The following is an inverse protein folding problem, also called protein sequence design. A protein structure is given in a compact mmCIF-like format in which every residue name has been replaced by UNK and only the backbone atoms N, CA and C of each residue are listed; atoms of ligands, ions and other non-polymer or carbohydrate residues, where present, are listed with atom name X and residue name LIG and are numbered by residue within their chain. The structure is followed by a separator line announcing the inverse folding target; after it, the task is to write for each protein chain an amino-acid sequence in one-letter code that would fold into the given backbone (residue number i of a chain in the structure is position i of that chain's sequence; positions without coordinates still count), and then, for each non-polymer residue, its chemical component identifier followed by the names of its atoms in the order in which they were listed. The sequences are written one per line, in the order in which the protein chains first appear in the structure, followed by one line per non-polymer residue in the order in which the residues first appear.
data_IF_061303941514
#
_entry.id   IF_061303941514
#
_cell.length_a   1.000
_cell.length_b   1.000
_cell.length_c   1.000
_cell.angle_alpha   90.00
_cell.angle_beta   90.00
_cell.angle_gamma   90.00
#
_symmetry.space_group_name_H-M   'P 1'
#
loop_
_entity.id
_entity.type
_entity.pdbx_description
1 polymer ?
#
# COMPACT_ATOMS: atom_id res chain seq x y z
N UNK A 1 -29.01 15.05 8.03
CA UNK A 1 -28.42 15.77 7.50
C UNK A 1 -28.59 16.24 6.08
N UNK A 2 -29.03 16.79 5.32
CA UNK A 2 -29.38 17.43 4.11
C UNK A 2 -28.22 17.26 3.03
N UNK A 3 -27.86 15.69 2.69
CA UNK A 3 -26.48 15.92 1.73
C UNK A 3 -26.97 16.23 0.42
N UNK A 4 -27.04 17.72 -0.30
CA UNK A 4 -27.66 17.71 -1.56
C UNK A 4 -26.59 17.68 -2.38
N UNK A 5 -27.11 16.93 -3.56
CA UNK A 5 -26.15 16.55 -4.40
C UNK A 5 -26.87 15.96 -5.70
N UNK A 6 -26.32 16.56 -6.66
CA UNK A 6 -27.05 16.38 -8.17
C UNK A 6 -27.55 14.99 -8.24
N UNK A 7 -27.75 14.03 -7.77
CA UNK A 7 -28.48 12.84 -7.58
C UNK A 7 -29.37 12.81 -6.52
N UNK A 8 -29.76 13.91 -5.43
CA UNK A 8 -30.33 14.03 -4.56
C UNK A 8 -32.20 13.53 -5.05
N UNK A 9 -32.65 12.64 -4.80
CA UNK A 9 -33.73 12.58 -5.01
C UNK A 9 -35.06 12.21 -4.04
N UNK A 10 -36.53 12.61 -4.26
CA UNK A 10 -37.57 12.22 -3.26
C UNK A 10 -37.65 10.83 -2.45
N UNK A 11 -37.87 10.38 -1.73
CA UNK A 11 -37.86 9.13 -1.14
C UNK A 11 -39.04 8.47 -0.98
N UNK A 12 -39.88 9.20 -1.66
CA UNK A 12 -41.65 8.57 -2.14
C UNK A 12 -41.82 8.23 -3.00
N UNK A 13 -40.84 9.34 -4.76
CA UNK A 13 -41.47 8.92 -5.83
C UNK A 13 -40.33 8.46 -6.36
N UNK A 14 -39.07 8.72 -5.84
CA UNK A 14 -37.49 8.28 -6.02
C UNK A 14 -37.05 9.28 -7.45
N UNK A 15 -37.70 10.13 -7.94
CA UNK A 15 -37.05 10.82 -8.45
C UNK A 15 -36.40 12.18 -8.58
N UNK A 16 -35.58 12.41 -9.15
CA UNK A 16 -34.59 13.42 -8.53
C UNK A 16 -35.32 15.12 -8.62
N UNK A 17 -34.53 15.49 -7.51
CA UNK A 17 -35.22 16.89 -7.17
C UNK A 17 -35.03 17.76 -8.52
N UNK A 18 -35.95 18.67 -8.58
CA UNK A 18 -35.62 19.64 -10.04
C UNK A 18 -36.46 20.86 -9.37
N UNK A 19 -37.52 21.40 -10.29
CA UNK A 19 -38.12 22.61 -10.21
C UNK A 19 -39.50 22.34 -10.32
N UNK A 20 -40.58 23.17 -9.69
CA UNK A 20 -42.03 23.72 -9.74
C UNK A 20 -42.20 22.64 -8.53
N UNK A 21 -43.24 21.46 -9.14
CA UNK A 21 -43.85 20.15 -8.79
C UNK A 21 -42.51 19.18 -8.10
N UNK A 22 -41.27 19.13 -8.73
CA UNK A 22 -40.27 18.04 -8.42
C UNK A 22 -39.15 19.09 -7.68
N UNK A 23 -39.44 20.05 -7.08
CA UNK A 23 -38.40 21.44 -6.24
C UNK A 23 -39.28 20.58 -4.92
N UNK A 24 -37.87 20.16 -4.03
CA UNK A 24 -37.85 19.99 -2.70
C UNK A 24 -38.31 20.71 -1.80
N UNK A 25 -38.92 20.14 -1.15
CA UNK A 25 -40.17 20.67 0.14
C UNK A 25 -39.47 20.01 1.73
N UNK A 26 -39.04 21.40 2.48
CA UNK A 26 -38.77 20.60 3.86
C UNK A 26 -39.99 20.99 4.58
N UNK A 27 -40.61 19.92 5.39
CA UNK A 27 -41.32 19.63 6.51
C UNK A 27 -41.37 20.23 7.92
N UNK A 28 -41.78 20.23 8.20
CA UNK A 28 -41.61 20.51 9.85
C UNK A 28 -40.84 19.52 10.55
N UNK A 29 -40.45 18.40 10.69
CA UNK A 29 -40.11 17.73 11.02
C UNK A 29 -38.60 17.79 10.63
N UNK A 30 -37.85 18.46 9.65
CA UNK A 30 -37.11 18.44 8.67
C UNK A 30 -37.03 17.45 7.40
N UNK A 31 -37.53 16.63 7.55
CA UNK A 31 -37.67 15.34 6.20
C UNK A 31 -37.80 16.33 5.07
N UNK A 32 -37.26 16.23 3.48
CA UNK A 32 -37.69 16.53 2.22
C UNK A 32 -38.04 15.42 1.52
N UNK A 33 -39.25 16.18 0.63
CA UNK A 33 -39.93 15.18 -0.50
C UNK A 33 -40.23 16.45 -1.55
N UNK A 34 -40.39 15.88 -2.28
CA UNK A 34 -40.90 16.88 -4.26
C UNK A 34 -42.65 17.63 -3.34
N UNK A 35 -42.57 18.55 -3.78
CA UNK A 35 -43.89 19.69 -3.58
C UNK A 35 -44.69 18.43 -3.80
N UNK A 36 -44.76 18.43 -5.73
CA UNK A 36 -45.68 16.72 -5.60
C UNK A 36 -45.97 15.86 -4.47
N UNK A 37 -44.84 14.99 -3.87
CA UNK A 37 -45.29 14.31 -2.88
C UNK A 37 -45.60 14.56 -1.77
N UNK A 38 -45.41 15.58 -1.51
CA UNK A 38 -45.80 16.70 -0.52
C UNK A 38 -46.96 16.89 -0.17
N UNK A 39 -47.81 17.15 -1.69
CA UNK A 39 -48.95 17.32 -1.88
C UNK A 39 -50.31 16.12 -1.76
N UNK A 40 -49.61 15.37 -2.12
CA UNK A 40 -50.02 13.99 -2.16
C UNK A 40 -50.53 12.40 -1.24
N UNK A 41 -49.13 13.22 0.12
CA UNK A 41 -49.13 11.79 0.93
C UNK A 41 -50.41 12.66 1.87
N UNK A 42 -50.58 11.32 2.89
CA UNK A 42 -51.25 11.71 4.43
C UNK A 42 -50.47 12.19 4.82
N UNK A 43 -51.23 13.28 6.00
CA UNK A 43 -50.45 14.73 6.90
C UNK A 43 -49.57 14.27 7.63
N UNK A 44 -49.06 13.31 7.21
CA UNK A 44 -47.71 11.86 8.17
C UNK A 44 -46.50 12.16 7.20
N UNK A 45 -45.33 12.75 8.02
CA UNK A 45 -43.97 12.21 7.57
C UNK A 45 -44.11 10.84 7.12
N UNK A 46 -43.34 10.36 6.16
CA UNK A 46 -43.12 9.24 5.55
C UNK A 46 -42.64 8.14 6.24
N UNK A 47 -41.32 9.59 6.58
CA UNK A 47 -40.42 8.89 7.28
C UNK A 47 -40.57 8.59 8.80
N UNK A 48 -40.69 9.38 9.51
CA UNK A 48 -41.12 9.54 11.35
C UNK A 48 -42.36 9.84 11.45
N UNK A 49 -43.18 9.91 10.49
CA UNK A 49 -44.48 10.09 11.33
C UNK A 49 -45.04 10.84 12.20
N UNK A 50 -44.64 11.93 11.76
CA UNK A 50 -44.57 13.77 12.51
C UNK A 50 -46.27 13.66 11.95
N UNK A 51 -47.01 14.43 12.10
CA UNK A 51 -48.23 15.22 11.95
C UNK A 51 -47.45 17.13 11.25
N UNK A 52 -47.77 16.76 9.74
CA UNK A 52 -47.63 18.07 9.43
C UNK A 52 -48.74 19.17 8.49
N UNK A 53 -48.67 20.24 8.26
CA UNK A 53 -50.19 21.24 7.43
C UNK A 53 -48.52 21.22 5.74
N UNK A 54 -49.66 21.07 4.94
CA UNK A 54 -48.55 21.22 3.83
C UNK A 54 -48.19 22.79 3.47
N UNK A 55 -49.64 23.57 4.18
CA UNK A 55 -49.66 25.11 4.12
C UNK A 55 -48.40 25.36 5.23
N UNK A 56 -47.80 24.74 5.96
CA UNK A 56 -46.01 25.04 6.89
C UNK A 56 -45.13 24.30 5.84
N UNK A 57 -45.15 24.16 4.83
CA UNK A 57 -44.15 22.91 3.93
C UNK A 57 -43.15 24.59 3.29
N UNK A 58 -41.79 24.45 3.71
CA UNK A 58 -41.14 25.33 2.99
C UNK A 58 -40.21 24.82 1.72
N UNK A 59 -41.12 25.41 0.96
CA UNK A 59 -40.00 25.25 -0.43
C UNK A 59 -38.26 25.38 -0.77
N UNK A 60 -37.63 24.51 -0.68
CA UNK A 60 -35.94 24.98 -0.69
C UNK A 60 -35.46 25.42 -2.13
N UNK A 61 -35.07 26.70 -2.13
CA UNK A 61 -34.40 26.91 -3.50
C UNK A 61 -32.87 26.20 -3.53
N UNK A 62 -32.55 25.21 -4.23
CA UNK A 62 -31.55 24.56 -4.24
C UNK A 62 -30.69 25.81 -5.30
N UNK A 63 -29.98 26.66 -5.28
CA UNK A 63 -28.68 26.58 -6.17
C UNK A 63 -28.02 25.39 -6.27
N UNK A 64 -28.25 24.78 -6.73
CA UNK A 64 -27.33 23.37 -7.28
C UNK A 64 -26.69 24.39 -8.04
N UNK A 65 -25.52 24.57 -8.25
CA UNK A 65 -24.30 25.26 -9.08
C UNK A 65 -24.53 24.13 -10.33
N UNK A 66 -25.65 23.91 -10.62
CA UNK A 66 -25.55 23.61 -12.37
C UNK A 66 -24.74 24.97 -12.91
N UNK A 67 -23.16 24.74 -12.97
CA UNK A 67 -22.51 25.56 -13.96
C UNK A 67 -23.27 25.76 -15.29
N UNK A 68 -23.63 26.66 -15.71
CA UNK A 68 -24.26 26.86 -16.71
C UNK A 68 -23.56 26.53 -18.11
N UNK A 69 -22.90 25.71 -18.04
CA UNK A 69 -22.00 25.37 -19.13
C UNK A 69 -22.57 23.96 -19.39
N UNK A 70 -23.12 22.96 -18.39
CA UNK A 70 -23.61 21.55 -18.99
C UNK A 70 -25.41 21.92 -19.33
N UNK A 71 -25.90 22.90 -20.00
CA UNK A 71 -26.99 23.07 -21.42
C UNK A 71 -26.74 23.22 -22.55
N UNK A 72 -25.20 22.61 -22.69
CA UNK A 72 -24.85 22.17 -23.81
C UNK A 72 -26.02 21.08 -24.33
N UNK A 73 -27.03 21.61 -25.80
CA UNK A 73 -27.57 20.26 -26.43
C UNK A 73 -26.64 19.42 -26.69
N UNK A 74 -26.56 18.17 -27.03
CA UNK A 74 -25.67 16.50 -27.10
C UNK A 74 -24.54 17.16 -27.84
N UNK A 75 -23.59 18.00 -27.40
CA UNK A 75 -22.30 18.66 -27.97
C UNK A 75 -21.12 17.82 -27.06
N UNK A 76 -20.36 17.54 -28.30
CA UNK A 76 -19.57 16.75 -28.02
C UNK A 76 -18.60 16.93 -26.33
N UNK A 77 -17.93 15.84 -25.60
CA UNK A 77 -17.21 16.75 -24.17
C UNK A 77 -16.10 17.40 -25.04
N UNK A 78 -15.25 18.35 -23.77
CA UNK A 78 -14.38 18.91 -23.90
C UNK A 78 -13.43 17.89 -24.37
N UNK A 79 -12.45 18.43 -24.97
CA UNK A 79 -11.05 17.72 -25.04
C UNK A 79 -10.21 17.69 -24.12
N UNK A 80 -10.26 18.30 -22.63
CA UNK A 80 -10.07 18.22 -21.50
C UNK A 80 -10.85 17.31 -20.49
N UNK A 81 -12.33 17.16 -20.86
CA UNK A 81 -13.26 16.03 -20.43
C UNK A 81 -12.67 14.79 -20.64
N UNK A 82 -12.53 14.82 -22.16
CA UNK A 82 -12.42 13.21 -22.91
C UNK A 82 -10.99 12.70 -22.11
N UNK A 83 -10.06 13.94 -21.85
CA UNK A 83 -8.45 13.52 -21.79
C UNK A 83 -8.56 13.04 -19.79
N UNK A 84 -9.52 13.90 -19.32
CA UNK A 84 -9.64 13.62 -18.01
C UNK A 84 -10.04 12.27 -17.94
N UNK A 85 -10.85 12.04 -18.70
CA UNK A 85 -11.98 10.69 -18.31
C UNK A 85 -11.12 9.08 -18.97
N UNK A 86 -9.98 9.69 -19.91
CA UNK A 86 -9.12 8.53 -20.56
C UNK A 86 -8.19 8.56 -19.12
N UNK A 87 -7.59 9.67 -18.39
CA UNK A 87 -6.80 9.10 -17.54
C UNK A 87 -7.48 8.49 -16.37
N UNK A 88 -8.83 8.64 -15.82
CA UNK A 88 -9.60 7.93 -14.81
C UNK A 88 -9.91 6.63 -15.19
N UNK A 89 -10.12 6.36 -16.42
CA UNK A 89 -10.43 4.98 -17.06
C UNK A 89 -8.79 4.34 -17.10
N UNK A 90 -7.62 4.70 -17.17
CA UNK A 90 -6.33 4.58 -17.52
C UNK A 90 -6.06 3.54 -15.69
N UNK A 91 -6.34 4.91 -14.90
CA UNK A 91 -5.78 4.79 -13.23
C UNK A 91 -6.89 3.38 -12.74
N UNK A 92 -8.04 3.62 -13.41
CA UNK A 92 -9.07 2.33 -12.64
C UNK A 92 -8.72 0.81 -13.65
N UNK A 93 -7.83 1.03 -14.42
CA UNK A 93 -7.28 -0.52 -15.08
C UNK A 93 -6.50 -0.82 -14.47
N UNK A 94 -5.39 0.05 -14.16
CA UNK A 94 -4.24 -0.31 -12.89
C UNK A 94 -4.53 -0.69 -12.21
N UNK A 95 -5.78 -0.43 -11.06
CA UNK A 95 -6.12 -0.89 -10.12
C UNK A 95 -6.58 -2.26 -10.25
N UNK A 96 -7.49 -2.51 -11.80
CA UNK A 96 -7.87 -3.95 -11.88
C UNK A 96 -7.45 -4.96 -11.85
N UNK A 97 -6.39 -4.74 -12.75
CA UNK A 97 -5.55 -5.82 -13.96
C UNK A 97 -4.33 -5.69 -13.66
N UNK A 98 -3.29 -4.61 -13.20
CA UNK A 98 -2.26 -4.25 -12.59
C UNK A 98 -1.64 -3.19 -14.34
N UNK A 99 -0.36 -3.29 -14.15
CA UNK A 99 0.14 -2.55 -15.57
C UNK A 99 1.58 -2.80 -15.69
N UNK A 100 2.34 -2.66 -16.69
CA UNK A 100 3.67 -2.64 -16.59
C UNK A 100 4.59 -1.25 -15.97
N UNK A 101 5.62 -1.24 -15.67
CA UNK A 101 5.61 0.06 -15.21
C UNK A 101 6.61 0.75 -16.04
N UNK A 102 7.06 0.16 -17.14
CA UNK A 102 7.32 1.72 -18.17
C UNK A 102 5.86 2.17 -18.95
N UNK A 103 5.03 1.67 -18.61
CA UNK A 103 3.58 2.06 -18.73
C UNK A 103 2.74 2.60 -18.12
N UNK A 104 3.31 2.49 -16.37
CA UNK A 104 2.78 3.04 -15.17
C UNK A 104 3.32 4.33 -15.10
N UNK A 105 5.00 4.31 -15.39
CA UNK A 105 5.44 5.88 -15.75
C UNK A 105 5.31 6.58 -16.07
N UNK A 106 4.66 6.37 -17.79
CA UNK A 106 4.08 7.14 -18.51
C UNK A 106 2.63 7.74 -18.31
N UNK A 107 2.18 6.97 -18.14
CA UNK A 107 0.51 7.50 -17.31
C UNK A 107 0.98 8.25 -16.18
N UNK A 108 1.64 8.16 -15.23
CA UNK A 108 2.24 8.81 -14.17
C UNK A 108 2.33 10.40 -14.66
N UNK A 109 3.58 10.26 -15.91
CA UNK A 109 3.79 11.72 -16.31
C UNK A 109 2.49 12.28 -17.49
N UNK A 110 2.20 11.59 -17.93
CA UNK A 110 1.02 12.33 -18.83
C UNK A 110 -0.07 12.63 -18.17
N UNK A 111 -0.46 12.45 -16.85
CA UNK A 111 -1.23 12.64 -16.15
C UNK A 111 -0.91 13.75 -15.11
N UNK A 112 0.04 14.05 -14.96
CA UNK A 112 1.27 14.93 -14.18
C UNK A 112 1.06 16.29 -15.36
N UNK A 113 1.44 16.22 -16.69
CA UNK A 113 1.63 16.70 -17.76
C UNK A 113 0.10 17.69 -17.71
N UNK A 114 -0.70 16.83 -17.79
CA UNK A 114 -2.31 17.14 -18.12
C UNK A 114 -2.64 18.11 -16.73
N UNK A 115 -2.40 17.64 -15.77
CA UNK A 115 -2.22 18.43 -14.54
C UNK A 115 -2.05 19.53 -14.02
N UNK A 116 -0.87 19.83 -14.58
CA UNK A 116 0.05 21.35 -14.59
C UNK A 116 -0.61 22.18 -15.53
N UNK A 117 -1.25 21.70 -16.79
CA UNK A 117 -1.93 22.79 -17.36
C UNK A 117 -3.76 23.29 -16.94
N UNK A 118 -4.08 22.61 -15.96
CA UNK A 118 -5.04 22.65 -15.10
C UNK A 118 -5.25 23.24 -14.16
N UNK A 119 -6.64 24.34 -13.76
CA UNK A 119 -6.78 24.66 -12.43
C UNK A 119 -6.76 23.99 -11.28
N UNK A 120 -5.89 24.45 -9.94
CA UNK A 120 -5.98 23.30 -9.06
C UNK A 120 -7.31 22.82 -8.39
N UNK A 121 -7.96 23.75 -8.59
CA UNK A 121 -9.51 22.78 -7.42
C UNK A 121 -10.49 22.22 -9.02
N UNK A 122 -9.78 22.11 -10.33
CA UNK A 122 -10.34 20.66 -10.60
C UNK A 122 -9.57 19.58 -11.14
N UNK A 123 -10.57 18.38 -11.09
CA UNK A 123 -9.86 17.41 -11.64
C UNK A 123 -9.71 16.60 -10.05
N UNK A 124 -9.94 16.74 -9.17
CA UNK A 124 -9.34 17.17 -7.69
C UNK A 124 -9.10 15.37 -7.73
N UNK A 125 -10.21 14.55 -7.84
CA UNK A 125 -10.09 12.44 -8.00
C UNK A 125 -8.94 12.35 -8.58
N UNK A 126 -8.84 13.05 -10.20
CA UNK A 126 -7.46 12.70 -10.86
C UNK A 126 -6.32 13.05 -9.93
N UNK A 127 -6.10 13.80 -9.38
CA UNK A 127 -4.70 14.30 -8.68
C UNK A 127 -4.48 13.66 -7.50
N UNK A 128 -5.35 13.39 -6.61
CA UNK A 128 -5.46 12.26 -5.31
C UNK A 128 -5.53 11.33 -6.33
N UNK A 129 -6.15 10.30 -7.23
CA UNK A 129 -5.67 8.91 -7.22
C UNK A 129 -4.28 8.78 -8.46
N UNK A 130 -3.76 9.63 -9.49
CA UNK A 130 -2.36 9.51 -9.81
C UNK A 130 -1.56 9.83 -8.78
N UNK A 131 -1.55 10.46 -7.45
CA UNK A 131 -0.69 10.92 -6.22
C UNK A 131 -0.51 9.12 -5.37
N UNK A 132 -1.87 8.86 -5.06
CA UNK A 132 -1.52 7.68 -4.36
C UNK A 132 -1.41 6.51 -5.57
N UNK A 133 -0.86 6.52 -6.73
CA UNK A 133 -0.28 5.48 -7.93
C UNK A 133 0.84 5.86 -7.79
N UNK A 134 1.43 7.07 -7.73
CA UNK A 134 2.92 7.30 -7.88
C UNK A 134 3.48 7.04 -6.82
N UNK A 135 2.56 7.32 -5.17
CA UNK A 135 3.64 6.96 -4.18
C UNK A 135 3.70 5.29 -4.18
N UNK A 136 2.43 4.80 -4.27
CA UNK A 136 2.41 3.25 -4.50
C UNK A 136 3.93 2.45 -5.31
N UNK A 137 4.18 3.23 -6.62
CA UNK A 137 4.89 2.86 -7.45
C UNK A 137 5.86 3.05 -6.79
N UNK A 138 6.76 4.26 -6.15
CA UNK A 138 8.11 4.22 -5.50
C UNK A 138 7.95 3.21 -4.18
N UNK A 139 6.85 3.27 -3.25
CA UNK A 139 6.88 2.20 -2.75
C UNK A 139 6.86 0.60 -3.29
N UNK A 140 6.58 -0.01 -4.22
CA UNK A 140 6.80 -1.18 -4.73
C UNK A 140 8.78 -1.09 -5.48
N UNK A 141 8.87 -0.44 -5.60
CA UNK A 141 10.16 0.01 -5.95
C UNK A 141 11.16 -0.51 -4.99
N UNK A 142 10.86 0.25 -3.46
CA UNK A 142 11.73 0.12 -2.48
C UNK A 142 11.62 -1.16 -2.05
N UNK A 143 10.41 -1.51 -1.79
CA UNK A 143 10.37 -2.64 -1.24
C UNK A 143 11.31 -3.61 -2.43
N UNK A 144 11.15 -3.75 -3.41
CA UNK A 144 11.85 -5.12 -4.52
C UNK A 144 13.17 -4.73 -3.90
N UNK A 145 13.58 -3.29 -4.00
CA UNK A 145 15.47 -3.24 -3.60
C UNK A 145 15.48 -3.56 -1.94
N UNK A 146 14.89 -3.65 -0.84
CA UNK A 146 14.93 -4.04 0.12
C UNK A 146 15.17 -5.73 0.08
N UNK A 147 13.96 -6.15 -0.97
CA UNK A 147 14.01 -7.84 -1.31
C UNK A 147 15.11 -8.32 -1.30
N UNK A 148 15.46 -7.77 -2.31
CA UNK A 148 17.24 -8.11 -2.86
C UNK A 148 18.10 -7.82 -1.89
N UNK A 149 18.55 -6.61 -1.47
CA UNK A 149 19.48 -6.45 0.19
C UNK A 149 19.18 -7.32 1.31
N UNK A 150 17.94 -8.28 1.42
CA UNK A 150 17.69 -9.11 1.92
C UNK A 150 18.43 -10.41 1.81
N UNK A 151 18.06 -10.90 0.29
CA UNK A 151 18.73 -12.23 -0.38
C UNK A 151 20.00 -11.85 -0.47
N UNK A 152 20.95 -10.72 -0.70
CA UNK A 152 22.59 -10.95 -0.41
C UNK A 152 22.67 -11.07 1.06
N UNK A 153 22.42 -10.15 1.80
CA UNK A 153 22.41 -10.57 3.43
C UNK A 153 22.29 -12.07 3.94
N UNK A 154 21.44 -12.22 3.54
CA UNK A 154 21.16 -14.10 3.79
C UNK A 154 22.42 -14.69 3.41
N UNK A 155 22.16 -14.56 2.26
CA UNK A 155 23.20 -15.52 1.35
C UNK A 155 24.90 -15.27 2.18
N UNK A 156 25.26 -13.70 2.41
CA UNK A 156 26.17 -14.08 3.27
C UNK A 156 26.36 -14.02 4.87
N UNK A 157 24.96 -14.31 5.42
CA UNK A 157 25.38 -15.07 6.72
C UNK A 157 25.26 -16.49 6.38
N UNK A 158 24.71 -17.34 5.13
CA UNK A 158 24.96 -18.62 5.23
C UNK A 158 26.56 -18.81 4.71
N UNK A 159 27.16 -17.57 4.17
CA UNK A 159 28.44 -18.50 3.80
C UNK A 159 28.89 -18.19 5.17
N UNK A 160 29.31 -16.82 5.93
CA UNK A 160 29.61 -17.28 6.80
C UNK A 160 29.09 -18.40 7.87
N UNK A 161 28.49 -18.54 7.88
CA UNK A 161 27.74 -19.81 8.79
C UNK A 161 28.62 -21.03 8.03
N UNK A 162 29.20 -21.26 7.16
CA UNK A 162 29.84 -22.22 6.63
C UNK A 162 31.19 -22.45 7.09
N UNK A 163 31.83 -20.94 6.39
CA UNK A 163 32.93 -20.82 7.25
C UNK A 163 33.34 -20.56 8.51
N UNK A 164 32.74 -20.32 9.45
CA UNK A 164 32.52 -20.68 10.51
C UNK A 164 32.56 -22.11 10.91
N UNK A 165 31.97 -23.28 10.52
CA UNK A 165 31.69 -24.55 10.83
C UNK A 165 32.76 -25.21 10.39
N UNK A 166 33.75 -24.57 9.39
CA UNK A 166 34.68 -25.12 8.47
C UNK A 166 36.26 -25.11 9.65
N UNK A 167 36.05 -23.56 10.32
CA UNK A 167 36.96 -23.12 10.97
C UNK A 167 36.64 -23.68 12.46
N UNK A 168 35.84 -24.25 12.84
CA UNK A 168 35.98 -24.64 14.40
C UNK A 168 36.40 -26.31 13.66
N UNK A 169 35.70 -27.39 12.80
CA UNK A 169 36.53 -28.63 12.45
C UNK A 169 38.07 -28.55 12.21
N UNK A 170 38.38 -27.32 11.62
CA UNK A 170 39.96 -27.22 11.57
C UNK A 170 41.03 -27.04 13.26
N UNK A 171 40.18 -26.20 14.17
CA UNK A 171 40.43 -26.15 15.18
C UNK A 171 40.53 -27.51 15.79
N UNK A 172 39.57 -27.86 16.12
CA UNK A 172 39.56 -29.12 16.58
C UNK A 172 40.26 -30.35 15.97
N UNK A 173 40.51 -30.04 14.92
CA UNK A 173 41.08 -31.52 14.26
C UNK A 173 43.09 -30.85 15.10
N UNK A 174 43.13 -29.29 14.65
CA UNK A 174 44.48 -29.04 15.42
C UNK A 174 45.18 -29.14 16.94
N UNK A 175 43.59 -28.98 17.65
CA UNK A 175 43.41 -29.65 18.72
C UNK A 175 44.32 -31.03 19.33
N UNK A 176 42.67 -31.95 18.19
CA UNK A 176 44.05 -33.01 18.78
C UNK A 176 45.12 -33.70 18.00
N UNK A 177 45.86 -33.28 17.02
CA UNK A 177 47.01 -32.86 16.47
C UNK A 177 48.01 -32.56 17.61
N UNK A 178 47.68 -31.63 18.28
CA UNK A 178 49.16 -31.23 19.10
C UNK A 178 49.01 -31.86 20.52
N UNK A 179 47.21 -32.63 20.66
CA UNK A 179 47.47 -33.49 21.71
C UNK A 179 48.38 -34.82 21.77
N UNK A 180 48.32 -35.26 20.70
CA UNK A 180 48.85 -36.19 19.83
C UNK A 180 50.38 -36.07 19.77
N UNK A 181 51.05 -35.06 19.45
CA UNK A 181 52.57 -34.86 19.58
C UNK A 181 52.53 -34.33 20.56
N UNK A 182 52.26 -33.66 21.53
CA UNK A 182 52.45 -34.05 22.98
C UNK A 182 52.58 -35.45 23.56
N UNK A 183 51.72 -35.95 22.92
CA UNK A 183 51.78 -37.61 24.08
C UNK A 183 52.86 -38.20 23.81
N UNK A 184 53.23 -38.28 22.49
CA UNK A 184 54.52 -38.94 21.68
C UNK A 184 55.66 -38.01 21.70
N UNK A 185 56.02 -36.97 22.17
CA UNK A 185 57.06 -36.32 22.84
C UNK A 185 57.53 -36.97 24.01
N UNK A 186 56.52 -37.11 24.88
CA UNK A 186 56.19 -37.78 26.32
C UNK A 186 56.88 -39.04 26.33
N UNK A 187 56.33 -39.63 25.21
CA UNK A 187 56.71 -41.45 25.37
C UNK A 187 58.13 -41.51 25.26
N UNK A 188 58.53 -40.96 23.89
CA UNK A 188 59.58 -40.51 23.51
C UNK A 188 60.64 -39.99 24.43
N UNK A 189 60.51 -39.20 25.18
CA UNK A 189 61.54 -38.81 26.44
C UNK A 189 61.85 -39.72 27.16
N UNK A 190 60.66 -40.05 27.37
CA UNK A 190 60.17 -41.10 28.78
C UNK A 190 61.62 -42.53 28.10
N UNK A 191 61.15 -43.09 27.52
CA UNK A 191 62.43 -44.10 27.08
C UNK A 191 63.67 -43.53 26.55
N UNK A 192 63.93 -42.51 26.09
CA UNK A 192 65.03 -42.15 26.36
C UNK A 192 65.70 -41.75 27.61
N UNK A 193 65.08 -41.38 28.53
CA UNK A 193 65.46 -41.30 29.94
C UNK A 193 65.56 -42.97 30.60
N UNK A 194 65.29 -43.86 30.70
CA UNK A 194 65.07 -44.77 30.46
C UNK A 194 66.62 -45.45 30.33
N UNK A 195 66.71 -45.70 28.61
CA UNK A 195 67.70 -46.04 28.16
C UNK A 195 69.14 -45.69 28.42
N UNK A 196 69.13 -44.63 28.78
CA UNK A 196 70.13 -43.20 29.48
C UNK A 196 70.05 -43.78 30.64
N UNK A 197 69.21 -44.39 31.65
CA UNK A 197 69.22 -44.73 33.07
C UNK A 197 70.01 -46.28 33.18
N UNK A 198 69.48 -46.93 31.72
CA UNK A 198 70.41 -48.52 31.85
C UNK A 198 71.40 -48.20 31.19
N UNK A 199 71.93 -47.65 30.32
CA UNK A 199 73.35 -47.27 29.91
C UNK A 199 74.40 -46.83 30.65
N UNK A 200 73.87 -45.87 31.63
CA UNK A 200 74.53 -45.29 32.81
C UNK A 200 75.28 -46.91 33.77
N UNK A 201 73.78 -47.29 34.32
CA UNK A 201 74.34 -48.69 35.20
C UNK A 201 75.21 -49.28 34.63
N UNK A 202 75.12 -49.69 33.12
CA UNK A 202 76.02 -50.47 32.71
C UNK A 202 77.06 -49.99 32.75
N UNK A 203 77.39 -48.75 31.93
CA UNK A 203 78.95 -48.38 31.97
C UNK A 203 79.57 -48.41 33.67
N UNK A 204 78.71 -47.82 35.05
CA UNK A 204 79.31 -48.22 35.82
C UNK A 204 80.18 -49.64 36.58
N UNK A 205 79.08 -50.92 36.05
CA UNK A 205 78.76 -52.01 35.97
C UNK A 205 80.83 -52.05 35.77
N UNK A 206 80.99 -51.83 34.23
CA UNK A 206 82.41 -52.13 33.19
C UNK A 206 83.57 -51.47 34.02
N UNK A 207 83.74 -50.40 34.98
CA UNK A 207 84.40 -49.63 35.14
C UNK A 207 84.93 -50.03 36.92
N UNK A 208 83.96 -50.86 37.71
CA UNK A 208 84.39 -51.87 38.86
C UNK A 208 85.32 -52.94 38.62
#
# INVERSE_FOLDING_TARGET
MLTLSAGSSCDVCFERFGRDLKAPCSIICGHVFCFDCVSHVNRLCPLCRTHFEPSSCIKLHLDVDTNPQSEQAPGSPSEDEREAQRLHQAINKVADTGIEEEALKQLIQEGKEFLNRQPRHMYKDVRNSLRIIAYTSELKHTLLGQRQMNEEINDEVQRLSTEKSELLKKLVEADEQRKYERETALAVETSLREHYALATRNYQVLIQ
#
